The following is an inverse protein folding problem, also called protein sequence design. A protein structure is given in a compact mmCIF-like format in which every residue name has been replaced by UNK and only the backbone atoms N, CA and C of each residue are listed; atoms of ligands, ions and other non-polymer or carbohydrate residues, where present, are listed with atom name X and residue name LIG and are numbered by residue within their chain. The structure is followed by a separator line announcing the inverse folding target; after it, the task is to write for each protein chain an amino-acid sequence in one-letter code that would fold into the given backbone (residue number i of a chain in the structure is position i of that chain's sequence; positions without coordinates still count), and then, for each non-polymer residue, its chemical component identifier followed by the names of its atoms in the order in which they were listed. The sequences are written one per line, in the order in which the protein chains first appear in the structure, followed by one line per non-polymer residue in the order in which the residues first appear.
data_IF_633003888260
#
_entry.id   IF_633003888260
#
_cell.length_a   1.000
_cell.length_b   1.000
_cell.length_c   1.000
_cell.angle_alpha   90.00
_cell.angle_beta   90.00
_cell.angle_gamma   90.00
#
_symmetry.space_group_name_H-M   'P 1'
#
loop_
_entity.id
_entity.type
_entity.pdbx_description
1 polymer ?
#
# COMPACT_ATOMS: atom_id res chain seq x y z
N UNK A 1 3.20 12.51 1.06
CA UNK A 1 4.28 11.13 1.26
C UNK A 1 4.09 10.63 0.29
N UNK A 2 5.57 10.36 -0.64
CA UNK A 2 5.71 10.15 -2.03
C UNK A 2 5.40 8.34 -1.91
N UNK A 3 4.82 8.08 -2.88
CA UNK A 3 4.27 6.45 -3.12
C UNK A 3 5.75 5.58 -2.76
N UNK A 4 6.59 6.25 -3.13
CA UNK A 4 8.42 5.64 -3.10
C UNK A 4 8.65 5.63 -2.09
N UNK A 5 8.13 6.31 -0.79
CA UNK A 5 8.94 6.12 0.29
C UNK A 5 7.89 5.39 0.98
N UNK A 6 6.61 5.23 0.67
CA UNK A 6 5.69 3.64 1.53
C UNK A 6 6.56 2.39 1.03
N UNK A 7 7.00 2.46 -0.26
CA UNK A 7 7.39 1.08 -0.88
C UNK A 7 9.23 0.98 0.14
N UNK A 8 9.16 2.14 -0.15
CA UNK A 8 11.14 2.06 0.47
C UNK A 8 10.24 1.33 2.36
N UNK A 9 9.94 2.05 2.84
CA UNK A 9 9.28 1.61 4.16
C UNK A 9 8.93 -0.08 4.09
N UNK A 10 7.86 -0.19 3.51
CA UNK A 10 7.78 -1.51 3.37
C UNK A 10 8.65 -2.23 2.94
N UNK A 11 9.98 -2.28 2.23
CA UNK A 11 10.93 -3.01 1.43
C UNK A 11 11.86 -3.17 2.96
N UNK A 12 12.23 -2.24 4.11
CA UNK A 12 13.04 -2.06 4.78
C UNK A 12 12.00 -3.08 5.92
N UNK A 13 10.48 -3.11 6.36
CA UNK A 13 10.09 -3.13 7.06
C UNK A 13 9.70 -5.25 6.91
N UNK A 14 9.65 -5.58 5.55
CA UNK A 14 10.42 -7.18 5.03
C UNK A 14 11.60 -7.60 5.53
N UNK A 15 12.45 -6.72 5.19
CA UNK A 15 13.82 -6.78 6.15
C UNK A 15 13.71 -7.42 7.24
N UNK A 16 13.50 -6.71 7.90
CA UNK A 16 13.06 -6.58 9.38
C UNK A 16 12.82 -7.47 9.83
N UNK A 17 11.09 -7.84 9.14
CA UNK A 17 10.31 -8.82 9.79
C UNK A 17 11.48 -10.40 9.47
N UNK A 18 11.81 -10.73 8.39
CA UNK A 18 12.87 -11.76 7.90
C UNK A 18 14.12 -12.03 8.50
N UNK A 19 14.51 -11.12 9.11
CA UNK A 19 15.87 -10.85 10.68
C UNK A 19 15.05 -11.18 11.57
N UNK A 20 14.08 -11.18 12.24
CA UNK A 20 13.36 -11.49 13.44
C UNK A 20 12.45 -12.31 13.29
N UNK A 21 12.02 -13.12 12.16
CA UNK A 21 10.98 -14.17 12.06
C UNK A 21 12.14 -15.62 11.99
N UNK A 22 13.39 -15.00 11.69
CA UNK A 22 14.48 -16.54 11.89
C UNK A 22 14.74 -17.12 12.93
N UNK A 23 13.90 -18.04 13.06
CA UNK A 23 14.25 -18.89 14.42
C UNK A 23 13.04 -18.80 15.28
N UNK A 24 12.01 -17.96 15.20
CA UNK A 24 10.71 -17.55 15.94
C UNK A 24 9.32 -18.33 15.23
N UNK A 25 8.57 -18.85 16.38
CA UNK A 25 7.26 -19.11 15.15
C UNK A 25 6.50 -17.64 14.99
N UNK A 26 5.62 -17.85 14.27
CA UNK A 26 4.87 -16.95 13.80
C UNK A 26 3.70 -16.82 14.58
N UNK A 27 3.82 -17.35 15.89
CA UNK A 27 2.81 -16.82 16.33
C UNK A 27 3.49 -15.73 18.20
N UNK A 28 4.98 -15.57 17.51
CA UNK A 28 5.60 -14.95 18.66
C UNK A 28 4.76 -13.66 18.31
N UNK A 29 4.98 -12.96 19.39
CA UNK A 29 4.30 -11.56 19.66
C UNK A 29 5.07 -10.26 18.60
N UNK A 30 6.30 -10.26 18.83
CA UNK A 30 7.09 -9.53 18.08
C UNK A 30 6.67 -9.63 15.96
N UNK A 31 6.54 -11.12 16.21
CA UNK A 31 6.32 -11.18 14.65
C UNK A 31 4.88 -11.07 14.36
N UNK A 32 4.24 -11.06 15.36
CA UNK A 32 2.74 -10.35 15.12
C UNK A 32 2.75 -9.14 15.20
N UNK A 33 3.18 -8.17 15.45
CA UNK A 33 3.35 -6.93 16.12
C UNK A 33 4.08 -6.34 14.89
N UNK A 34 5.18 -6.84 14.01
CA UNK A 34 6.16 -6.85 12.94
C UNK A 34 4.70 -7.17 11.50
N UNK A 35 4.01 -8.28 11.83
CA UNK A 35 3.31 -8.53 10.18
C UNK A 35 2.08 -6.88 10.51
N UNK A 36 1.27 -6.74 11.42
CA UNK A 36 0.30 -5.82 11.86
C UNK A 36 1.05 -4.47 10.99
N UNK A 37 2.01 -4.20 11.50
CA UNK A 37 2.73 -2.72 11.05
C UNK A 37 3.16 -2.89 9.49
N UNK A 38 3.28 -4.07 8.80
CA UNK A 38 3.81 -3.94 7.60
C UNK A 38 2.07 -3.92 6.77
N UNK A 39 1.32 -4.89 7.34
CA UNK A 39 -0.27 -4.66 6.88
C UNK A 39 -0.72 -3.18 6.73
N UNK A 40 0.05 -2.68 7.61
CA UNK A 40 -0.47 -1.32 7.55
C UNK A 40 0.22 -0.12 6.84
N UNK A 41 1.35 -1.00 6.53
CA UNK A 41 1.87 0.34 5.14
C UNK A 41 1.45 -0.24 4.14
N UNK A 42 1.04 -1.39 4.15
CA UNK A 42 0.54 -1.81 2.81
C UNK A 42 -0.21 -1.19 2.51
N UNK A 43 -1.27 -1.13 3.33
CA UNK A 43 -2.99 -0.37 3.37
C UNK A 43 -2.55 1.20 2.64
N UNK A 44 -1.80 1.76 3.51
CA UNK A 44 -1.38 3.44 3.42
C UNK A 44 -0.74 3.20 1.70
N UNK A 45 -0.28 2.41 1.27
CA UNK A 45 0.72 2.64 0.18
C UNK A 45 -0.85 2.43 -1.14
N UNK A 46 -1.65 1.22 -0.67
CA UNK A 46 -2.98 0.57 -2.01
C UNK A 46 -3.64 2.37 -1.86
N UNK A 47 -3.85 3.02 -0.45
CA UNK A 47 -4.48 4.10 -0.06
C UNK A 47 -4.14 5.02 -0.97
N UNK A 48 -2.98 5.23 -1.35
CA UNK A 48 -2.36 6.21 -1.72
C UNK A 48 -2.39 6.36 -3.17
N UNK A 49 -2.06 5.04 -3.56
CA UNK A 49 -2.02 4.67 -4.97
C UNK A 49 -3.59 4.97 -5.83
N UNK A 50 -4.82 4.40 -5.14
CA UNK A 50 -5.49 4.79 -5.58
C UNK A 50 -5.78 6.18 -5.38
N UNK A 51 -5.86 6.80 -4.54
CA UNK A 51 -5.78 8.45 -4.22
C UNK A 51 -5.27 9.06 -6.08
N UNK A 52 -4.00 8.74 -6.10
CA UNK A 52 -3.69 9.23 -7.36
C UNK A 52 -3.84 8.70 -8.71
N UNK A 53 -4.44 7.76 -8.68
CA UNK A 53 -5.03 7.13 -9.77
C UNK A 53 -6.42 7.71 -9.74
N UNK A 54 -7.44 7.93 -9.05
CA UNK A 54 -8.21 8.42 -8.78
C UNK A 54 -8.34 9.64 -9.56
N UNK A 55 -7.70 10.60 -8.57
CA UNK A 55 -6.85 11.95 -9.56
C UNK A 55 -7.59 11.82 -11.35
N UNK A 56 -6.53 10.81 -11.96
CA UNK A 56 -6.08 10.53 -13.39
C UNK A 56 -7.53 10.23 -14.06
N UNK A 57 -8.59 9.55 -13.13
CA UNK A 57 -9.52 9.44 -13.72
C UNK A 57 -10.86 10.16 -13.10
N UNK A 58 -10.45 11.74 -14.71
CA UNK A 58 -11.35 12.18 -14.59
C UNK A 58 -12.77 11.47 -15.46
N UNK A 59 -13.61 12.48 -14.67
CA UNK A 59 -15.01 10.59 -15.27
C UNK A 59 -15.05 10.87 -17.04
N UNK A 60 -15.72 9.92 -17.09
CA UNK A 60 -16.20 9.53 -18.82
C UNK A 60 -17.61 9.74 -18.82
N UNK A 61 -18.06 10.78 -18.43
CA UNK A 61 -19.52 11.76 -18.18
C UNK A 61 -19.57 12.73 -19.16
N UNK A 62 -18.14 12.75 -19.66
CA UNK A 62 -18.38 14.07 -21.33
C UNK A 62 -18.31 13.43 -22.65
N UNK A 63 -18.48 12.05 -22.75
CA UNK A 63 -18.21 11.66 -24.20
C UNK A 63 -19.67 10.97 -24.93
N UNK A 64 -20.63 11.23 -24.14
CA UNK A 64 -22.11 11.17 -24.23
C UNK A 64 -22.46 11.75 -24.24
N UNK A 65 -22.25 13.26 -24.03
CA UNK A 65 -23.36 14.56 -24.80
C UNK A 65 -22.80 15.19 -25.88
N UNK A 66 -21.33 14.82 -26.84
CA UNK A 66 -21.39 15.29 -28.30
C UNK A 66 -21.62 14.54 -29.06
N UNK A 67 -22.29 13.66 -28.93
CA UNK A 67 -23.30 12.21 -30.23
C UNK A 67 -24.16 12.52 -30.33
N UNK A 68 -25.22 13.72 -29.39
CA UNK A 68 -26.55 14.12 -29.10
C UNK A 68 -26.92 15.43 -29.97
N UNK A 69 -25.99 16.08 -30.75
CA UNK A 69 -26.81 17.32 -31.41
C UNK A 69 -26.73 16.80 -33.24
#
# INVERSE_FOLDING_TARGET
MELNNLLTEIAVYRCKMNRVSKGKSLSDPDVIKLRQGLDSLIYNYLKAYRQQNAVLQLPERDYWRAEAV
#
